data_IF_331493606743
#
_entry.id   IF_331493606743
#
_cell.length_a   1.000
_cell.length_b   1.000
_cell.length_c   1.000
_cell.angle_alpha   90.00
_cell.angle_beta   90.00
_cell.angle_gamma   90.00
#
_symmetry.space_group_name_H-M   'P 1'
#
loop_
_entity.id
_entity.type
_entity.pdbx_description
1 polymer ?
#
# COMPACT_ATOMS: atom_id res chain seq x y z
N UNK A 1 1.17 -11.18 -2.69
CA UNK A 1 -0.47 -10.42 -2.96
C UNK A 1 -1.12 -10.08 -1.76
N UNK A 2 -1.04 -10.96 -0.55
CA UNK A 2 -1.87 -10.61 0.47
C UNK A 2 -2.20 -9.04 0.89
N UNK A 3 -0.59 -8.58 0.85
CA UNK A 3 -0.35 -7.62 1.09
C UNK A 3 -0.80 -5.89 0.75
N UNK A 4 -0.71 -6.38 -0.53
CA UNK A 4 -1.29 -5.41 -1.46
C UNK A 4 -2.95 -5.11 -1.76
N UNK A 5 -3.19 -6.29 -1.43
CA UNK A 5 -5.24 -6.57 -1.08
C UNK A 5 -5.17 -5.71 -0.38
N UNK A 6 -4.59 -5.92 0.89
CA UNK A 6 -4.72 -5.15 2.40
C UNK A 6 -4.62 -3.64 2.07
N UNK A 7 -3.13 -3.68 1.66
CA UNK A 7 -3.37 -1.64 1.51
C UNK A 7 -4.26 -1.28 0.54
N UNK A 8 -4.65 -1.80 -0.50
CA UNK A 8 -5.83 -1.14 -1.13
C UNK A 8 -7.09 -1.26 -1.00
N UNK A 9 -7.58 -1.84 0.29
CA UNK A 9 -8.76 -2.00 0.65
C UNK A 9 -8.59 -0.83 2.38
N UNK A 10 -7.41 -0.69 2.77
CA UNK A 10 -6.87 0.12 3.80
C UNK A 10 -6.85 1.48 3.02
N UNK A 11 -6.86 1.46 2.01
CA UNK A 11 -6.80 2.85 0.75
C UNK A 11 -8.43 3.37 0.48
N UNK A 12 -9.04 2.17 0.42
CA UNK A 12 -10.41 2.88 0.42
C UNK A 12 -11.26 2.49 1.77
N UNK A 13 -11.10 2.36 2.82
CA UNK A 13 -11.62 2.42 4.06
C UNK A 13 -11.19 4.10 4.37
N UNK A 14 -9.83 3.91 4.02
CA UNK A 14 -9.11 5.27 4.25
C UNK A 14 -9.96 6.64 3.76
N UNK A 15 -10.46 6.39 2.45
CA UNK A 15 -11.61 7.20 1.68
C UNK A 15 -12.77 7.52 2.32
N UNK A 16 -13.19 6.77 2.54
CA UNK A 16 -14.42 6.67 3.31
C UNK A 16 -14.55 7.42 5.05
N UNK A 17 -13.62 6.92 5.06
CA UNK A 17 -13.66 7.91 6.48
C UNK A 17 -13.04 9.06 6.12
N UNK A 18 -12.69 9.78 5.70
CA UNK A 18 -12.61 11.09 5.10
C UNK A 18 -13.20 12.23 4.61
N UNK A 19 -14.31 11.36 3.38
CA UNK A 19 -15.13 12.14 2.46
C UNK A 19 -16.00 11.83 4.12
N UNK A 20 -16.85 11.02 4.83
CA UNK A 20 -17.35 10.63 5.63
C UNK A 20 -17.44 11.99 6.76
N UNK A 21 -16.00 12.05 7.08
CA UNK A 21 -15.99 13.10 8.70
C UNK A 21 -15.58 14.55 8.11
N UNK A 22 -15.22 14.89 6.68
CA UNK A 22 -15.80 15.86 5.89
C UNK A 22 -16.60 16.49 5.80
N UNK A 23 -18.01 15.62 5.41
CA UNK A 23 -19.40 15.82 5.58
C UNK A 23 -20.16 15.98 6.79
N UNK A 24 -19.64 15.15 8.14
CA UNK A 24 -20.27 15.16 9.33
C UNK A 24 -19.72 16.84 10.41
N UNK A 25 -18.08 17.01 9.93
CA UNK A 25 -17.31 18.29 10.68
C UNK A 25 -17.06 18.83 10.02
N UNK A 26 -17.71 20.33 9.96
CA UNK A 26 -17.43 21.80 9.28
C UNK A 26 -16.82 22.24 10.16
N UNK A 27 -15.85 21.64 11.43
CA UNK A 27 -14.60 21.82 12.20
C UNK A 27 -13.31 21.55 11.69
N UNK A 28 -13.44 20.59 10.26
CA UNK A 28 -12.42 20.06 10.08
C UNK A 28 -10.87 21.20 9.20
N UNK A 29 -11.11 22.45 9.44
CA UNK A 29 -9.81 23.47 9.20
C UNK A 29 -9.12 23.53 10.30
N UNK A 30 -9.42 22.75 11.62
CA UNK A 30 -8.42 22.52 12.66
C UNK A 30 -7.56 21.30 12.99
N UNK A 31 -7.79 20.26 12.38
CA UNK A 31 -7.35 19.12 12.51
C UNK A 31 -5.97 18.82 11.20
N UNK A 32 -4.61 18.74 11.71
CA UNK A 32 -3.66 17.90 10.94
C UNK A 32 -3.80 17.22 10.46
N UNK A 33 -3.20 17.20 9.30
CA UNK A 33 -3.06 15.09 8.27
C UNK A 33 -3.28 14.29 9.58
N UNK A 34 -1.85 14.83 10.11
CA UNK A 34 -1.47 13.34 11.01
C UNK A 34 -2.21 12.92 12.35
N UNK A 35 -2.60 13.82 12.64
CA UNK A 35 -3.66 13.63 14.08
C UNK A 35 -5.06 13.12 13.15
N UNK A 36 -5.69 13.58 11.73
CA UNK A 36 -6.68 12.96 11.30
C UNK A 36 -5.72 11.40 10.57
N UNK A 37 -4.76 10.87 10.41
CA UNK A 37 -4.53 9.37 10.07
C UNK A 37 -4.35 8.61 11.56
N UNK A 38 -4.02 9.62 12.31
CA UNK A 38 -3.96 8.53 13.74
C UNK A 38 -4.92 8.21 14.50
N UNK A 39 -6.22 9.13 14.51
CA UNK A 39 -7.35 8.31 14.87
C UNK A 39 -8.41 7.25 13.79
N UNK A 40 -8.09 7.44 12.79
CA UNK A 40 -8.48 6.51 11.26
C UNK A 40 -7.74 5.28 12.10
N UNK A 41 -5.87 5.18 12.07
CA UNK A 41 -5.24 3.88 12.49
C UNK A 41 -6.17 3.46 13.34
N UNK A 42 -6.58 4.11 14.84
CA UNK A 42 -7.24 3.85 15.75
C UNK A 42 -8.61 3.06 15.56
N UNK A 43 -9.37 3.19 14.84
CA UNK A 43 -10.53 3.43 14.33
C UNK A 43 -10.30 1.84 13.69
N UNK A 44 -9.53 1.57 12.81
CA UNK A 44 -8.70 0.24 12.29
C UNK A 44 -8.55 -0.55 13.05
N UNK A 45 -8.55 -0.19 13.93
CA UNK A 45 -7.92 -1.33 15.34
C UNK A 45 -9.41 -1.80 16.08
N UNK A 46 -10.64 -1.61 16.00
CA UNK A 46 -11.73 -1.66 16.63
C UNK A 46 -12.57 -2.16 16.07
N UNK A 47 -13.52 -2.16 16.63
CA UNK A 47 -15.14 -3.24 15.67
C UNK A 47 -15.57 -2.40 14.38
N UNK A 48 -15.11 -1.01 14.44
CA UNK A 48 -15.22 -0.29 13.59
C UNK A 48 -14.79 -0.10 11.84
N UNK A 49 -13.88 -0.96 12.15
CA UNK A 49 -13.35 -1.62 10.83
C UNK A 49 -14.56 -2.40 10.05
N UNK A 50 -15.65 -3.40 10.46
CA UNK A 50 -16.94 -3.55 10.07
C UNK A 50 -17.91 -2.14 9.57
N UNK A 51 -17.68 -1.24 9.80
CA UNK A 51 -18.67 0.20 9.82
C UNK A 51 -18.08 0.54 8.39
N UNK A 52 -16.75 0.56 7.94
CA UNK A 52 -16.50 1.03 7.13
C UNK A 52 -16.12 -0.19 5.89
N UNK A 53 -16.15 -1.43 5.98
CA UNK A 53 -16.69 -2.60 5.29
C UNK A 53 -18.12 -2.56 5.07
N UNK A 54 -19.39 -2.16 5.62
CA UNK A 54 -20.82 -2.55 5.79
C UNK A 54 -21.21 -1.13 4.40
N UNK A 55 -19.96 0.27 4.41
CA UNK A 55 -20.36 1.31 3.84
C UNK A 55 -19.31 1.14 2.20
N UNK A 56 -18.27 0.39 2.22
CA UNK A 56 -17.79 -0.14 1.08
C UNK A 56 -18.63 -0.86 0.19
N UNK A 57 -19.43 -2.01 0.99
CA UNK A 57 -19.91 -2.86 0.16
C UNK A 57 -21.29 -2.01 -0.22
N UNK A 58 -21.84 -0.87 0.39
CA UNK A 58 -23.07 -0.65 -0.29
C UNK A 58 -22.62 0.12 -1.37
N UNK A 59 -21.83 1.19 -1.21
CA UNK A 59 -21.34 1.52 -2.53
C UNK A 59 -20.14 1.35 -3.29
N UNK A 60 -20.32 0.18 -3.27
CA UNK A 60 -19.86 -0.85 -4.41
C UNK A 60 -18.26 -0.74 -4.32
N UNK A 61 -17.58 0.02 -3.39
CA UNK A 61 -16.04 0.55 -3.65
C UNK A 61 -15.06 -0.58 -3.06
N UNK A 62 -14.49 -1.36 -4.19
CA UNK A 62 -13.56 -2.74 -4.10
C UNK A 62 -12.26 -2.24 -4.63
N UNK A 63 -11.10 -3.85 -4.01
CA UNK A 63 -10.27 -3.58 -4.78
C UNK A 63 -10.30 -4.62 -5.54
N UNK A 64 -10.13 -4.11 -6.90
CA UNK A 64 -9.64 -5.41 -8.20
C UNK A 64 -8.63 -5.65 -8.03
N UNK A 65 -8.18 -6.85 -8.52
CA UNK A 65 -6.96 -7.82 -8.56
C UNK A 65 -7.18 -8.38 -9.84
N UNK A 66 -6.11 -8.12 -10.52
CA UNK A 66 -5.75 -8.60 -12.19
C UNK A 66 -4.63 -9.51 -12.33
N UNK A 67 -4.71 -10.42 -12.36
CA UNK A 67 -3.29 -11.49 -12.28
C UNK A 67 -3.37 -12.41 -13.99
N UNK A 68 -2.22 -12.18 -14.60
CA UNK A 68 -1.62 -12.31 -16.10
C UNK A 68 -0.42 -12.88 -16.05
N UNK A 69 0.18 -13.91 -16.74
CA UNK A 69 1.10 -14.64 -17.15
C UNK A 69 1.36 -13.85 -18.46
N UNK A 70 2.62 -13.43 -19.03
CA UNK A 70 3.57 -13.00 -20.05
C UNK A 70 4.46 -12.99 -19.99
N UNK A 71 5.71 -14.62 -21.03
CA UNK A 71 6.65 -15.02 -20.43
C UNK A 71 6.91 -15.75 -19.85
N UNK A 72 8.16 -15.58 -19.04
CA UNK A 72 8.11 -16.25 -17.65
C UNK A 72 7.92 -15.24 -16.36
N UNK A 73 6.90 -14.33 -16.67
CA UNK A 73 6.51 -13.33 -15.54
C UNK A 73 5.02 -13.28 -15.46
N UNK A 74 4.64 -13.27 -13.81
CA UNK A 74 3.41 -13.18 -14.05
C UNK A 74 3.46 -11.79 -13.66
N UNK A 75 2.19 -11.75 -13.95
CA UNK A 75 1.94 -9.94 -13.64
C UNK A 75 0.87 -9.91 -12.70
N UNK A 76 0.93 -9.07 -11.66
CA UNK A 76 0.05 -8.58 -10.58
C UNK A 76 -0.55 -7.23 -10.61
N UNK A 77 -1.71 -6.75 -10.60
CA UNK A 77 -2.07 -5.59 -10.85
C UNK A 77 -3.21 -5.45 -9.87
N UNK A 78 -3.24 -4.61 -8.49
CA UNK A 78 -4.04 -4.06 -7.77
C UNK A 78 -4.42 -3.28 -7.54
N UNK A 79 -5.78 -2.90 -8.25
CA UNK A 79 -6.29 -1.51 -8.19
C UNK A 79 -7.32 -1.06 -7.35
N UNK A 80 -7.51 -0.09 -6.83
CA UNK A 80 -8.83 0.59 -6.21
C UNK A 80 -8.99 2.17 -6.25
N UNK A 81 -10.68 2.50 -6.09
CA UNK A 81 -11.21 3.44 -6.21
C UNK A 81 -9.99 4.79 -5.34
N UNK A 82 -9.30 5.27 -5.72
CA UNK A 82 -8.80 6.36 -4.29
C UNK A 82 -7.78 6.72 -4.52
N UNK A 83 -8.13 8.26 -3.78
CA UNK A 83 -7.50 9.41 -4.09
C UNK A 83 -5.87 9.76 -3.08
N UNK A 84 -4.96 9.06 -3.83
CA UNK A 84 -3.86 9.66 -3.14
C UNK A 84 -3.68 10.72 -3.28
N UNK A 85 -3.07 11.68 -1.96
CA UNK A 85 -2.69 12.48 -1.96
C UNK A 85 -1.18 12.46 -2.75
N UNK A 86 -0.74 13.15 -3.44
CA UNK A 86 0.76 13.94 -3.82
C UNK A 86 1.54 13.48 -2.93
N UNK A 87 1.25 14.02 -1.17
CA UNK A 87 2.14 14.07 -0.34
C UNK A 87 2.41 12.22 0.35
N UNK A 88 1.43 11.51 0.10
CA UNK A 88 1.39 10.27 0.20
C UNK A 88 2.25 9.25 -0.96
N UNK A 89 1.48 9.90 -2.19
CA UNK A 89 2.99 9.25 -3.16
C UNK A 89 4.39 9.64 -3.29
N UNK A 90 4.33 10.44 -3.01
CA UNK A 90 5.96 11.09 -2.64
C UNK A 90 6.31 9.91 -1.88
N UNK A 91 5.97 9.86 -0.27
CA UNK A 91 6.27 9.14 0.74
C UNK A 91 6.39 7.96 0.17
N UNK A 92 5.78 7.20 -0.42
CA UNK A 92 5.30 5.81 -0.99
C UNK A 92 6.78 5.90 -1.73
N UNK A 93 6.80 6.56 -2.70
CA UNK A 93 7.86 6.15 -3.35
C UNK A 93 9.32 6.26 -2.63
N UNK A 94 9.41 7.13 -1.79
CA UNK A 94 10.74 7.24 -0.96
C UNK A 94 11.12 6.55 -0.47
N UNK A 95 10.24 5.78 0.12
CA UNK A 95 9.99 4.51 1.11
C UNK A 95 10.35 3.24 0.21
N UNK A 96 9.73 3.13 -0.59
CA UNK A 96 10.53 2.47 -1.80
C UNK A 96 11.90 2.06 -2.56
N UNK A 97 12.37 3.37 -2.31
CA UNK A 97 13.76 3.66 -2.42
C UNK A 97 14.49 3.66 -1.68
N UNK A 98 14.25 3.53 -0.60
CA UNK A 98 14.82 3.64 0.87
C UNK A 98 15.34 1.90 1.04
N UNK A 99 14.10 1.59 0.76
CA UNK A 99 13.98 -0.54 1.04
C UNK A 99 15.02 -0.83 0.06
N UNK A 100 15.02 -0.15 -1.44
CA UNK A 100 16.15 -1.01 -2.32
C UNK A 100 17.79 -0.70 -1.87
N UNK A 101 18.33 0.88 -0.83
CA UNK A 101 19.10 0.96 -0.54
C UNK A 101 19.59 0.54 0.57
N UNK A 102 18.87 -0.40 1.12
CA UNK A 102 19.02 -1.35 2.35
C UNK A 102 19.32 -2.30 1.79
N UNK A 103 20.44 -3.20 2.48
CA UNK A 103 20.79 -4.53 1.90
C UNK A 103 19.61 -5.88 2.96
N UNK A 104 19.09 -5.10 3.71
CA UNK A 104 18.18 -6.08 4.77
C UNK A 104 17.26 -5.11 5.47
N UNK A 105 16.21 -5.68 5.97
CA UNK A 105 15.11 -5.55 6.81
C UNK A 105 15.47 -4.44 8.25
N UNK A 106 16.56 -5.75 8.82
CA UNK A 106 17.45 -4.73 10.12
C UNK A 106 17.71 -2.86 10.10
N UNK A 107 18.59 -3.05 8.66
CA UNK A 107 19.24 -1.73 8.22
C UNK A 107 18.08 -0.88 7.64
N UNK A 108 16.99 -0.92 7.15
CA UNK A 108 15.88 -0.25 6.72
C UNK A 108 15.21 -0.01 8.19
N UNK A 109 15.05 -0.70 9.31
CA UNK A 109 14.75 -0.38 10.31
C UNK A 109 15.37 0.33 11.59
N UNK A 110 16.95 0.11 11.14
CA UNK A 110 17.69 1.16 11.69
C UNK A 110 18.15 2.91 11.13
N UNK A 111 18.02 2.45 9.37
CA UNK A 111 17.80 3.91 9.08
C UNK A 111 16.55 4.72 9.60
N UNK A 112 15.61 4.25 9.19
CA UNK A 112 13.88 4.70 9.60
C UNK A 112 13.62 5.20 11.08
N UNK A 113 14.34 4.85 11.83
CA UNK A 113 14.06 5.09 13.71
C UNK A 113 12.97 6.26 14.06
N UNK A 114 13.09 6.90 13.74
CA UNK A 114 12.77 8.18 14.13
C UNK A 114 11.69 8.54 13.11
N UNK A 115 10.98 7.83 11.70
CA UNK A 115 9.30 7.97 10.83
C UNK A 115 8.54 7.57 11.96
N UNK A 116 7.83 8.90 11.98
CA UNK A 116 6.60 8.67 13.13
C UNK A 116 5.39 7.96 12.26
N UNK A 117 5.35 7.67 10.76
CA UNK A 117 4.55 7.04 10.00
C UNK A 117 4.93 5.57 9.93
N UNK A 118 6.34 4.86 10.52
CA UNK A 118 6.45 3.73 10.75
C UNK A 118 5.19 2.40 10.77
N UNK A 119 4.48 2.38 11.53
CA UNK A 119 3.41 1.71 11.91
C UNK A 119 2.56 2.19 11.15
N UNK A 120 1.97 1.42 9.80
CA UNK A 120 0.66 1.50 9.48
C UNK A 120 0.25 1.85 7.91
N UNK A 121 1.76 2.46 7.45
CA UNK A 121 1.28 3.59 5.68
C UNK A 121 2.52 2.70 5.05
N UNK A 122 3.48 1.58 4.65
CA UNK A 122 4.00 1.10 4.10
C UNK A 122 4.79 -0.17 4.48
N UNK A 123 5.01 -0.41 5.80
CA UNK A 123 5.57 -1.93 5.82
C UNK A 123 5.59 -2.95 5.32
N UNK A 124 4.06 -3.52 4.63
CA UNK A 124 4.15 -4.50 3.79
C UNK A 124 4.16 -4.33 2.38
N UNK A 125 4.17 -2.77 1.85
CA UNK A 125 5.52 -2.57 0.11
C UNK A 125 6.74 -2.32 0.44
N UNK A 126 7.63 -2.34 2.10
CA UNK A 126 8.68 -2.24 2.24
C UNK A 126 9.27 -4.24 1.87
N UNK A 127 8.25 -4.57 2.78
CA UNK A 127 8.57 -6.63 2.66
C UNK A 127 8.98 -6.84 1.31
N UNK A 128 7.64 -7.16 0.42
CA UNK A 128 7.47 -6.67 -1.00
C UNK A 128 8.67 -6.60 -1.40
N UNK A 129 9.23 -5.37 -1.34
CA UNK A 129 10.16 -4.60 -2.33
C UNK A 129 11.95 -5.54 -2.17
N UNK A 130 11.79 -5.95 -0.94
CA UNK A 130 13.24 -6.41 -0.14
C UNK A 130 12.85 -7.90 -0.54
N UNK A 131 12.02 -8.41 -0.50
CA UNK A 131 11.92 -9.66 -1.39
C UNK A 131 11.98 -9.66 -2.57
N UNK A 132 11.93 -8.87 -3.28
CA UNK A 132 11.98 -8.64 -5.04
C UNK A 132 13.60 -8.96 -5.20
N UNK A 133 13.81 -7.70 -4.08
CA UNK A 133 15.64 -7.62 -4.42
C UNK A 133 16.12 -9.15 -3.90
N UNK A 134 16.34 -9.43 -2.99
CA UNK A 134 16.71 -10.82 -2.28
C UNK A 134 15.89 -11.95 -4.35
N UNK A 135 15.45 -11.58 -4.91
CA UNK A 135 15.26 -12.59 -6.22
C UNK A 135 15.52 -11.98 -7.55
N UNK A 136 16.48 -10.83 -6.89
CA UNK A 136 17.42 -9.93 -7.81
C UNK A 136 16.58 -9.54 -9.03
N UNK A 137 15.16 -9.19 -8.57
CA UNK A 137 13.81 -8.95 -9.34
C UNK A 137 14.29 -7.51 -10.08
N UNK A 138 13.98 -7.00 -11.19
CA UNK A 138 14.13 -5.72 -11.71
C UNK A 138 13.82 -4.45 -10.52
N UNK A 139 14.26 -2.96 -10.71
CA UNK A 139 13.57 -2.57 -9.73
C UNK A 139 12.23 -1.88 -9.80
N UNK A 140 11.31 -1.54 -10.83
CA UNK A 140 10.70 -1.67 -11.43
C UNK A 140 9.60 -2.77 -11.03
N UNK A 141 10.15 -3.54 -10.86
CA UNK A 141 9.04 -4.77 -10.74
C UNK A 141 7.91 -4.70 -8.95
N UNK A 142 8.28 -3.84 -8.57
CA UNK A 142 6.98 -3.07 -7.66
C UNK A 142 6.56 -1.43 -8.35
N UNK A 143 6.00 -1.68 -8.60
CA UNK A 143 5.53 -0.04 -9.24
C UNK A 143 4.13 0.51 -8.26
N UNK A 144 4.01 1.67 -7.70
CA UNK A 144 3.00 2.37 -7.23
C UNK A 144 2.15 3.70 -8.01
N UNK A 145 1.48 3.73 -9.29
CA UNK A 145 1.06 4.64 -9.22
C UNK A 145 -0.50 5.21 -9.61
N UNK A 146 -0.62 6.67 -9.21
CA UNK A 146 -2.28 7.19 -9.07
C UNK A 146 -2.07 7.94 -9.95
N UNK A 147 -3.92 7.68 -10.65
CA UNK A 147 -4.24 8.51 -11.76
C UNK A 147 -5.59 9.19 -10.21
N UNK A 148 -6.06 9.78 -11.39
CA UNK A 148 -7.43 10.60 -10.73
C UNK A 148 -8.31 10.48 -9.85
N UNK A 149 -8.60 8.99 -10.02
CA UNK A 149 -9.43 8.70 -9.73
C UNK A 149 -9.28 6.92 -9.23
N UNK A 150 -7.73 6.92 -9.35
CA UNK A 150 -7.10 5.21 -9.33
C UNK A 150 -6.04 5.13 -8.57
N UNK A 151 -5.83 4.24 -7.89
CA UNK A 151 -4.77 4.14 -7.39
C UNK A 151 -4.33 2.66 -7.96
N UNK A 152 -3.16 2.27 -8.08
CA UNK A 152 -2.53 0.94 -9.04
C UNK A 152 -1.38 0.66 -8.38
N UNK A 153 -1.64 -0.66 -7.68
CA UNK A 153 0.19 -1.04 -7.46
C UNK A 153 0.04 -2.17 -8.41
N UNK A 154 1.44 -2.39 -9.19
CA UNK A 154 1.93 -3.23 -9.86
C UNK A 154 2.51 -3.94 -9.33
N UNK A 155 2.98 -5.42 -9.51
CA UNK A 155 3.56 -6.31 -8.99
C UNK A 155 4.18 -6.93 -10.21
N UNK A 156 5.68 -7.23 -10.48
CA UNK A 156 6.14 -7.86 -11.94
C UNK A 156 6.57 -9.54 -10.11
N UNK A 157 6.50 -10.83 -11.28
CA UNK A 157 6.92 -11.72 -10.22
C UNK A 157 8.06 -12.77 -11.07
N UNK A 158 8.62 -12.73 -10.87
CA UNK A 158 9.60 -13.72 -12.42
C UNK A 158 9.09 -15.03 -11.50
N UNK A 159 8.53 -15.87 -12.96
CA UNK A 159 8.27 -17.24 -12.62
C UNK A 159 9.44 -17.85 -12.78
N UNK A 160 9.87 -18.81 -11.71
CA UNK A 160 10.96 -19.43 -12.01
C UNK A 160 10.93 -21.00 -12.74
N UNK A 161 11.17 -20.64 -13.83
CA UNK A 161 11.21 -21.87 -14.62
C UNK A 161 12.71 -23.02 -14.29
N UNK A 162 12.71 -24.02 -13.85
CA UNK A 162 13.68 -24.60 -13.90
C UNK A 162 14.41 -24.41 -12.02
N UNK A 163 14.03 -25.39 -11.43
CA UNK A 163 14.73 -26.23 -10.21
C UNK A 163 15.60 -27.16 -11.15
N UNK A 164 16.91 -26.11 -11.08
CA UNK A 164 18.23 -27.41 -11.47
C UNK A 164 18.75 -27.39 -9.98
N UNK A 165 18.15 -28.10 -9.09
CA UNK A 165 18.90 -28.14 -8.36
C UNK A 165 20.31 -28.74 -8.45
N UNK A 166 21.55 -27.99 -8.54
CA UNK A 166 22.61 -27.97 -8.63
C UNK A 166 23.23 -29.06 -7.95
N UNK A 167 23.59 -30.04 -8.45
CA UNK A 167 24.31 -31.24 -7.94
C UNK A 167 25.38 -30.33 -7.29
#
# INVERSE_FOLDING_TARGET
MKELIINAIKANYKNIYFEGYASRNRLHETLTYETSLRLFQLEMSSENAQHLERIAKKEDIKAEIELFENGNILHVIVTNPGRMTQTELKNINHKLIDAENCRDIAEYFLRNMDDPTREGAGLGLILIKMMLKSLHAPADSLTITCEENRTTAYLKVPLVTDVEICA
#
